data_IF_194367043044
#
_entry.id   IF_194367043044
#
_cell.length_a   1.000
_cell.length_b   1.000
_cell.length_c   1.000
_cell.angle_alpha   90.00
_cell.angle_beta   90.00
_cell.angle_gamma   90.00
#
_symmetry.space_group_name_H-M   'P 1'
#
loop_
_entity.id
_entity.type
_entity.pdbx_description
1 polymer ?
#
# COMPACT_ATOMS: atom_id res chain seq x y z
N UNK A 1 -63.96 12.62 11.72
CA UNK A 1 -63.45 12.28 9.99
C UNK A 1 -62.73 12.84 9.39
N UNK A 2 -61.62 12.45 9.36
CA UNK A 2 -61.13 11.85 7.57
C UNK A 2 -60.69 13.33 7.38
N UNK A 3 -59.46 13.16 7.20
CA UNK A 3 -58.41 12.77 6.07
C UNK A 3 -57.02 12.96 6.37
N UNK A 4 -56.35 11.71 5.95
CA UNK A 4 -54.85 11.38 6.20
C UNK A 4 -53.74 12.27 5.01
N UNK A 5 -52.76 12.77 5.25
CA UNK A 5 -51.66 12.72 4.33
C UNK A 5 -50.31 12.27 5.48
N UNK A 6 -49.70 11.68 4.93
CA UNK A 6 -48.35 10.77 5.82
C UNK A 6 -47.69 11.05 4.51
N UNK A 7 -46.58 11.86 5.14
CA UNK A 7 -45.29 12.18 4.59
C UNK A 7 -44.16 10.77 4.71
N UNK A 8 -44.32 10.32 3.54
CA UNK A 8 -43.15 8.56 3.89
C UNK A 8 -41.86 9.03 4.16
N UNK A 9 -41.57 8.68 5.31
CA UNK A 9 -39.81 9.25 5.80
C UNK A 9 -38.86 8.06 5.13
N UNK A 10 -38.78 7.94 3.96
CA UNK A 10 -37.96 6.67 3.84
C UNK A 10 -36.37 6.50 4.81
N UNK A 11 -36.15 5.11 5.01
CA UNK A 11 -35.11 5.06 6.04
C UNK A 11 -33.83 4.36 5.44
N UNK A 12 -33.31 5.03 5.33
CA UNK A 12 -31.88 5.42 4.65
C UNK A 12 -30.78 5.65 5.39
N UNK A 13 -30.71 5.63 6.56
CA UNK A 13 -29.97 6.24 7.84
C UNK A 13 -29.37 5.59 9.08
N UNK A 14 -29.91 4.45 8.84
CA UNK A 14 -29.83 3.67 10.41
C UNK A 14 -28.98 2.03 9.56
N UNK A 15 -27.46 2.25 8.79
CA UNK A 15 -26.54 0.94 8.06
C UNK A 15 -25.50 1.86 8.27
N UNK A 16 -25.11 2.11 9.83
CA UNK A 16 -23.35 2.67 10.53
C UNK A 16 -23.29 1.99 11.55
N UNK A 17 -23.47 1.26 11.76
CA UNK A 17 -22.89 0.30 13.51
C UNK A 17 -22.87 -1.25 12.85
N UNK A 18 -21.34 -1.63 12.92
CA UNK A 18 -21.16 -2.50 13.23
C UNK A 18 -19.68 -2.92 12.50
N UNK A 19 -18.70 -2.03 12.56
CA UNK A 19 -17.56 -2.18 12.02
C UNK A 19 -16.37 -2.96 12.90
N UNK A 20 -16.42 -4.25 13.64
CA UNK A 20 -15.50 -4.47 14.33
C UNK A 20 -15.44 -5.65 14.15
N UNK A 21 -13.95 -6.49 14.32
CA UNK A 21 -13.69 -7.94 13.88
C UNK A 21 -13.36 -8.56 12.80
N UNK A 22 -11.93 -8.18 12.20
CA UNK A 22 -10.75 -8.51 11.82
C UNK A 22 -9.43 -7.82 11.68
N UNK A 23 -8.01 -8.45 11.94
CA UNK A 23 -6.95 -7.85 12.09
C UNK A 23 -6.64 -7.52 10.25
N UNK A 24 -7.19 -6.36 10.04
CA UNK A 24 -6.60 -6.04 8.47
C UNK A 24 -4.86 -5.87 8.94
N UNK A 25 -4.49 -6.81 7.66
CA UNK A 25 -2.72 -5.79 6.65
C UNK A 25 -2.50 -4.46 6.65
N UNK A 26 -1.75 -4.42 7.28
CA UNK A 26 -1.25 -2.77 7.24
C UNK A 26 -1.07 -2.12 5.72
N UNK A 27 -1.93 -1.47 5.64
CA UNK A 27 -1.34 0.12 4.96
C UNK A 27 -0.27 0.50 5.01
N UNK A 28 0.86 0.46 4.27
CA UNK A 28 2.11 0.88 4.53
C UNK A 28 2.29 1.97 4.92
N UNK A 29 2.22 2.30 6.32
CA UNK A 29 2.53 3.81 6.40
C UNK A 29 3.85 3.19 8.12
N UNK A 30 3.23 2.70 8.87
CA UNK A 30 3.90 1.84 9.72
C UNK A 30 3.35 0.59 10.25
N UNK A 31 4.24 -0.05 10.39
CA UNK A 31 3.75 -1.41 11.21
C UNK A 31 2.60 -1.34 12.44
N UNK A 32 1.33 -1.67 12.07
CA UNK A 32 0.39 -1.86 13.49
C UNK A 32 0.33 -2.94 13.83
N UNK A 33 0.25 -2.85 15.44
CA UNK A 33 -0.05 -3.67 16.67
C UNK A 33 -0.81 -4.23 16.20
N UNK A 34 -0.75 -5.68 15.58
CA UNK A 34 -2.24 -6.67 15.66
C UNK A 34 -1.91 -8.48 15.67
N UNK A 35 -2.03 -8.31 17.42
CA UNK A 35 -2.05 -9.64 17.81
C UNK A 35 -3.77 -10.30 17.80
N UNK A 36 -3.16 -11.28 16.96
CA UNK A 36 -4.80 -12.70 17.37
C UNK A 36 -6.28 -12.42 17.53
N UNK A 37 -6.96 -13.17 16.64
CA UNK A 37 -7.74 -13.92 17.11
C UNK A 37 -8.36 -14.86 16.15
N UNK A 38 -8.97 -15.94 16.73
CA UNK A 38 -9.83 -17.16 15.57
C UNK A 38 -10.60 -17.24 14.52
N UNK A 39 -10.28 -18.03 13.53
CA UNK A 39 -11.32 -18.40 12.44
C UNK A 39 -12.73 -18.92 13.08
N UNK A 40 -13.57 -19.31 12.95
CA UNK A 40 -15.00 -19.91 12.46
C UNK A 40 -15.38 -20.40 11.21
N UNK A 41 -15.53 -21.21 10.37
CA UNK A 41 -15.93 -21.78 9.65
C UNK A 41 -17.28 -22.50 9.61
N UNK A 42 -17.96 -21.54 8.53
CA UNK A 42 -19.34 -22.35 8.22
C UNK A 42 -19.29 -22.59 6.35
N UNK A 43 -19.41 -24.21 6.30
CA UNK A 43 -19.61 -24.48 4.82
C UNK A 43 -21.26 -24.33 4.51
N UNK A 44 -21.61 -24.05 2.74
CA UNK A 44 -22.31 -23.86 2.19
C UNK A 44 -22.49 -24.29 1.07
N UNK A 45 -22.94 -25.82 0.53
CA UNK A 45 -22.89 -26.60 -0.45
C UNK A 45 -24.38 -26.11 -1.30
N UNK A 46 -23.97 -25.95 -2.69
CA UNK A 46 -25.05 -25.81 -3.57
C UNK A 46 -24.91 -26.94 -4.66
N UNK A 47 -26.04 -27.31 -4.91
CA UNK A 47 -26.26 -28.04 -5.80
C UNK A 47 -27.10 -27.57 -7.28
N UNK A 48 -26.48 -27.88 -8.56
CA UNK A 48 -27.27 -27.76 -10.03
C UNK A 48 -28.45 -26.63 -10.37
N UNK A 49 -28.68 -26.66 -11.95
CA UNK A 49 -28.64 -28.10 -12.64
C UNK A 49 -27.86 -27.74 -14.03
N UNK A 50 -27.74 -28.40 -15.04
CA UNK A 50 -26.95 -28.42 -16.45
C UNK A 50 -28.51 -28.55 -17.50
N UNK A 51 -28.03 -27.73 -18.62
CA UNK A 51 -28.92 -27.87 -19.72
C UNK A 51 -28.71 -27.22 -21.27
N UNK A 52 -28.36 -27.64 -22.44
CA UNK A 52 -27.48 -28.25 -23.46
C UNK A 52 -27.12 -27.27 -24.15
N UNK A 53 -25.93 -27.89 -25.07
CA UNK A 53 -24.99 -27.36 -25.95
C UNK A 53 -26.09 -27.21 -27.57
N UNK A 54 -24.88 -26.66 -28.16
CA UNK A 54 -24.69 -26.08 -29.78
C UNK A 54 -23.75 -26.56 -30.19
N UNK A 55 -23.29 -27.43 -30.74
CA UNK A 55 -21.67 -27.29 -31.43
C UNK A 55 -21.43 -26.52 -32.96
N UNK A 56 -20.17 -25.81 -33.35
CA UNK A 56 -20.10 -24.92 -34.02
C UNK A 56 -18.75 -25.80 -34.61
N UNK A 57 -19.37 -25.85 -35.83
CA UNK A 57 -17.86 -26.74 -36.07
C UNK A 57 -16.59 -25.84 -36.54
N UNK A 58 -15.60 -26.75 -36.83
CA UNK A 58 -13.74 -26.80 -37.04
C UNK A 58 -13.69 -25.64 -38.15
N UNK A 59 -12.36 -25.23 -37.62
CA UNK A 59 -11.61 -24.18 -38.68
C UNK A 59 -10.35 -24.83 -38.56
N UNK A 60 -9.79 -25.13 -39.24
CA UNK A 60 -8.28 -25.68 -39.56
C UNK A 60 -6.85 -24.61 -38.97
N UNK A 61 -5.90 -24.99 -38.75
CA UNK A 61 -5.29 -23.85 -38.08
C UNK A 61 -4.52 -23.32 -39.16
N UNK A 62 -3.97 -22.05 -38.12
CA UNK A 62 -3.44 -20.95 -39.27
C UNK A 62 -2.13 -21.24 -38.49
N UNK A 63 -0.94 -21.70 -39.78
CA UNK A 63 0.22 -21.98 -39.22
C UNK A 63 0.81 -20.42 -39.03
N UNK A 64 1.92 -20.32 -38.16
CA UNK A 64 2.38 -19.05 -37.97
C UNK A 64 3.81 -19.06 -37.19
N UNK A 65 4.42 -19.34 -38.49
CA UNK A 65 5.93 -19.09 -38.65
C UNK A 65 5.81 -17.73 -38.53
N UNK A 66 7.03 -17.07 -37.95
CA UNK A 66 7.36 -15.81 -37.34
C UNK A 66 6.83 -14.53 -37.46
N UNK A 67 6.46 -14.95 -35.46
CA UNK A 67 6.38 -13.65 -34.86
C UNK A 67 7.51 -13.50 -33.80
N UNK A 68 8.23 -12.88 -34.46
CA UNK A 68 9.23 -12.57 -33.70
C UNK A 68 8.74 -11.78 -32.25
N UNK A 69 9.26 -12.84 -31.04
CA UNK A 69 8.00 -12.27 -29.89
C UNK A 69 8.37 -10.62 -29.41
N UNK A 70 7.38 -10.08 -28.90
CA UNK A 70 7.13 -8.93 -28.74
C UNK A 70 8.37 -8.90 -27.45
N UNK A 71 9.22 -7.64 -27.80
CA UNK A 71 10.27 -7.49 -26.67
C UNK A 71 9.25 -6.98 -25.49
N UNK A 72 8.56 -7.62 -24.54
CA UNK A 72 7.68 -7.61 -23.33
C UNK A 72 8.77 -6.89 -22.59
N UNK A 73 8.25 -5.21 -22.18
CA UNK A 73 8.77 -4.36 -21.34
C UNK A 73 9.14 -4.63 -19.88
N UNK A 74 9.59 -4.94 -19.21
CA UNK A 74 9.57 -5.45 -17.76
C UNK A 74 8.70 -4.86 -16.73
N UNK A 75 8.26 -4.81 -16.11
CA UNK A 75 6.93 -3.93 -14.72
C UNK A 75 8.06 -3.20 -13.92
N UNK A 76 8.76 -3.65 -13.69
CA UNK A 76 10.03 -2.06 -13.46
C UNK A 76 10.31 -1.27 -14.31
N UNK A 77 10.51 -1.75 -15.33
CA UNK A 77 10.92 -0.50 -16.47
C UNK A 77 9.81 0.08 -16.29
N UNK A 78 8.49 -0.42 -16.72
CA UNK A 78 7.56 0.01 -16.18
C UNK A 78 6.94 1.17 -15.46
N UNK A 79 7.18 0.45 -14.75
CA UNK A 79 7.39 1.83 -12.91
C UNK A 79 8.17 2.49 -12.96
N UNK A 80 9.01 2.31 -13.68
CA UNK A 80 10.39 3.15 -13.69
C UNK A 80 9.58 4.77 -14.61
N UNK A 81 9.35 3.95 -15.44
CA UNK A 81 8.26 5.42 -16.51
C UNK A 81 7.36 6.41 -15.50
N UNK A 82 6.59 5.14 -14.48
CA UNK A 82 5.43 6.29 -14.03
C UNK A 82 6.63 7.59 -12.95
N UNK A 83 7.37 6.85 -12.07
CA UNK A 83 8.56 7.40 -11.52
C UNK A 83 9.37 8.47 -12.28
N UNK A 84 9.53 8.54 -13.19
CA UNK A 84 9.78 9.51 -13.91
C UNK A 84 8.67 10.77 -14.52
N UNK A 85 7.60 10.60 -14.69
CA UNK A 85 6.44 11.09 -15.12
C UNK A 85 6.10 11.74 -13.61
N UNK A 86 6.07 11.19 -12.34
CA UNK A 86 5.33 12.06 -11.25
C UNK A 86 6.75 13.01 -11.09
N UNK A 87 7.93 12.73 -11.06
CA UNK A 87 9.03 13.22 -10.98
C UNK A 87 9.11 14.85 -11.93
N UNK A 88 8.67 14.48 -12.66
CA UNK A 88 8.44 16.02 -13.85
C UNK A 88 7.33 16.91 -13.75
N UNK A 89 6.32 16.63 -12.82
CA UNK A 89 4.96 16.83 -12.67
C UNK A 89 5.18 17.34 -11.34
N UNK A 90 6.12 17.13 -10.49
CA UNK A 90 6.76 17.58 -9.23
C UNK A 90 7.20 18.46 -9.00
N UNK A 91 8.53 18.60 -10.13
CA UNK A 91 9.62 19.53 -10.29
C UNK A 91 8.89 20.91 -11.72
N UNK A 92 8.12 20.90 -12.06
CA UNK A 92 6.86 22.35 -12.79
C UNK A 92 5.82 22.25 -12.00
N UNK A 93 5.69 21.53 -11.11
CA UNK A 93 4.55 22.52 -10.13
C UNK A 93 4.87 23.62 -9.27
N UNK A 94 4.01 24.44 -9.33
CA UNK A 94 4.10 25.74 -8.40
C UNK A 94 3.29 25.49 -7.56
N UNK A 95 3.36 25.42 -5.86
CA UNK A 95 2.73 25.58 -5.07
C UNK A 95 1.29 26.95 -4.56
N UNK A 96 0.64 26.50 -4.92
CA UNK A 96 -0.65 27.08 -5.09
C UNK A 96 -1.41 27.32 -3.57
N UNK A 97 -1.26 28.50 -2.99
CA UNK A 97 -2.88 28.54 -1.86
C UNK A 97 -3.94 28.37 -2.19
N UNK A 98 -4.33 27.32 -1.80
CA UNK A 98 -5.24 26.55 -1.83
C UNK A 98 -6.40 27.89 -0.97
N UNK A 99 -7.24 28.25 -1.40
CA UNK A 99 -8.23 28.96 -0.56
C UNK A 99 -9.52 28.71 -0.91
N UNK A 100 -10.10 28.04 -0.11
CA UNK A 100 -11.59 27.70 -0.10
C UNK A 100 -12.62 28.74 0.99
N UNK A 101 -13.44 28.51 0.93
CA UNK A 101 -14.77 29.39 1.37
C UNK A 101 -14.89 29.14 2.94
N UNK A 102 -14.89 30.37 3.74
CA UNK A 102 -15.16 30.58 5.04
C UNK A 102 -16.41 29.25 5.32
N UNK A 103 -17.09 28.78 4.58
CA UNK A 103 -18.28 27.65 4.88
C UNK A 103 -17.68 26.99 5.03
N UNK A 104 -16.99 26.62 4.60
CA UNK A 104 -17.10 24.97 4.57
C UNK A 104 -15.26 24.58 4.99
N UNK A 105 -14.94 25.15 5.72
CA UNK A 105 -13.53 25.34 6.63
C UNK A 105 -14.13 23.99 7.85
N UNK A 106 -15.76 24.57 8.45
CA UNK A 106 -15.78 23.54 9.54
C UNK A 106 -16.10 22.25 9.28
N UNK A 107 -16.68 21.76 8.41
CA UNK A 107 -16.97 20.65 7.96
C UNK A 107 -15.67 19.66 7.12
N UNK A 108 -15.05 20.85 7.13
CA UNK A 108 -13.31 20.23 6.57
C UNK A 108 -12.52 19.88 7.47
N UNK A 109 -12.50 20.42 8.74
CA UNK A 109 -12.02 20.28 10.34
C UNK A 109 -11.86 18.85 10.47
N UNK A 110 -13.86 18.85 10.76
CA UNK A 110 -13.97 17.46 11.20
C UNK A 110 -13.77 16.53 10.32
N UNK A 111 -13.92 16.67 8.88
CA UNK A 111 -13.20 15.71 8.27
C UNK A 111 -11.73 15.13 8.22
N UNK A 112 -10.91 16.52 8.47
CA UNK A 112 -9.28 16.23 9.05
C UNK A 112 -9.33 15.37 10.23
N UNK A 113 -10.16 15.77 11.31
CA UNK A 113 -9.77 15.39 12.27
C UNK A 113 -10.38 13.54 12.49
N UNK A 114 -11.07 13.72 11.70
CA UNK A 114 -12.16 11.99 11.85
C UNK A 114 -10.73 11.02 10.78
N UNK A 115 -9.90 11.62 9.36
CA UNK A 115 -9.18 10.93 8.74
C UNK A 115 -7.54 10.86 10.21
N UNK A 116 -7.45 12.31 11.35
CA UNK A 116 -6.41 11.88 12.45
C UNK A 116 -6.87 10.53 13.25
N UNK A 117 -8.09 10.98 13.89
CA UNK A 117 -8.85 9.42 14.53
C UNK A 117 -8.17 8.08 13.88
N UNK A 118 -8.52 7.90 12.84
CA UNK A 118 -8.80 6.53 11.99
C UNK A 118 -6.92 6.30 12.00
N UNK A 119 -6.50 7.31 11.77
CA UNK A 119 -4.83 7.12 11.44
C UNK A 119 -4.36 6.88 12.71
N UNK A 120 -4.83 7.71 14.08
CA UNK A 120 -3.97 7.46 15.16
C UNK A 120 -4.82 5.81 15.71
N UNK A 121 -5.83 5.34 15.35
CA UNK A 121 -6.53 4.13 15.72
C UNK A 121 -5.58 2.85 15.07
N UNK A 122 -5.28 2.92 13.73
CA UNK A 122 -4.43 1.83 12.89
C UNK A 122 -3.54 1.84 12.85
N UNK A 123 -2.63 3.13 12.91
CA UNK A 123 -0.95 3.40 12.93
C UNK A 123 -0.50 4.34 13.55
N UNK A 124 -0.40 3.65 15.24
CA UNK A 124 -0.25 4.91 16.47
C UNK A 124 1.64 5.39 16.02
N UNK A 125 2.19 4.57 15.44
CA UNK A 125 2.96 4.96 15.46
C UNK A 125 3.93 6.14 14.82
N UNK A 126 3.08 5.49 13.34
CA UNK A 126 3.01 6.80 12.16
C UNK A 126 1.78 7.72 12.76
N UNK A 127 1.08 7.49 13.30
CA UNK A 127 0.18 9.19 13.75
C UNK A 127 1.39 10.23 14.87
N UNK A 128 1.90 9.69 15.41
CA UNK A 128 2.75 9.87 16.48
C UNK A 128 3.65 11.12 15.37
N UNK A 129 4.75 10.26 14.84
CA UNK A 129 4.93 10.56 13.87
C UNK A 129 5.19 12.16 12.76
N UNK A 130 4.02 12.06 12.82
CA UNK A 130 2.87 12.98 11.84
C UNK A 130 2.60 14.07 12.34
N UNK A 131 2.42 14.33 13.79
CA UNK A 131 2.66 15.19 14.90
C UNK A 131 4.22 16.00 14.56
N UNK A 132 5.07 16.03 13.80
CA UNK A 132 6.11 16.74 13.78
C UNK A 132 6.09 17.10 12.14
N UNK A 133 5.05 17.01 11.76
CA UNK A 133 4.89 17.84 10.27
C UNK A 133 4.14 19.25 10.64
N UNK A 134 4.24 19.72 9.50
CA UNK A 134 3.15 21.04 9.59
C UNK A 134 1.98 20.50 9.74
N UNK A 135 0.82 21.52 10.24
CA UNK A 135 -0.66 21.48 10.47
C UNK A 135 -0.91 20.47 8.56
N UNK A 136 -0.86 21.68 7.98
CA UNK A 136 -1.58 21.53 6.52
C UNK A 136 -1.07 20.16 6.16
N UNK A 137 0.67 19.76 6.20
CA UNK A 137 1.07 18.25 5.41
C UNK A 137 0.56 16.98 6.72
N UNK A 138 0.59 17.41 7.87
CA UNK A 138 -0.17 16.18 8.41
C UNK A 138 -1.70 16.05 8.59
N UNK A 139 -2.59 16.71 8.16
CA UNK A 139 -3.69 16.55 7.30
C UNK A 139 -3.91 16.19 6.39
N UNK A 140 -3.01 16.57 5.23
CA UNK A 140 -3.13 15.63 3.94
C UNK A 140 -2.42 14.05 4.35
N UNK A 141 -1.53 14.33 4.66
CA UNK A 141 -0.91 12.79 5.18
C UNK A 141 -2.18 11.70 5.63
N UNK A 142 -3.01 12.34 6.62
CA UNK A 142 -3.83 11.83 6.83
C UNK A 142 -5.02 11.30 6.03
N UNK A 143 -5.34 12.34 5.42
CA UNK A 143 -6.37 12.41 3.91
C UNK A 143 -6.21 10.78 3.35
N UNK A 144 -4.79 10.65 2.29
CA UNK A 144 -4.03 10.03 2.26
C UNK A 144 -4.32 8.56 2.34
N UNK A 145 -3.53 8.85 3.90
CA UNK A 145 -3.32 7.26 4.93
C UNK A 145 -5.23 6.37 4.32
N UNK A 146 -5.74 7.27 5.37
CA UNK A 146 -7.56 7.43 5.56
C UNK A 146 -7.73 6.58 3.81
N UNK A 147 -7.75 7.49 2.67
CA UNK A 147 -7.82 6.40 1.70
C UNK A 147 -7.40 5.05 0.98
N UNK A 148 -6.13 5.22 1.37
CA UNK A 148 -5.43 4.04 1.05
C UNK A 148 -6.05 2.85 2.25
N UNK A 149 -6.57 2.91 3.00
CA UNK A 149 -6.72 2.44 4.26
C UNK A 149 -8.18 2.08 3.71
N UNK A 150 -9.32 2.81 3.83
CA UNK A 150 -10.42 2.19 2.83
C UNK A 150 -10.36 1.18 1.86
N UNK A 151 -9.23 1.82 0.62
CA UNK A 151 -8.68 0.62 -0.80
C UNK A 151 -8.71 -0.40 -0.65
N UNK A 152 -7.72 -0.52 0.98
CA UNK A 152 -7.42 -1.95 1.38
C UNK A 152 -8.46 -2.58 1.54
N UNK A 153 -9.38 -2.27 2.84
CA UNK A 153 -10.40 -2.96 3.15
C UNK A 153 -11.71 -3.21 2.58
N UNK A 154 -11.62 -2.88 0.74
CA UNK A 154 -12.10 -3.68 0.37
C UNK A 154 -11.93 -4.94 0.42
N UNK A 155 -10.30 -5.39 -0.24
CA UNK A 155 -10.18 -6.66 -0.29
C UNK A 155 -9.49 -7.46 0.75
N UNK A 156 -9.14 -6.49 1.83
CA UNK A 156 -8.75 -7.67 3.52
C UNK A 156 -9.64 -7.24 3.95
N UNK A 157 -10.91 -6.16 4.17
CA UNK A 157 -12.17 -6.13 5.32
C UNK A 157 -12.93 -7.00 5.33
N UNK A 158 -13.69 -7.23 7.00
CA UNK A 158 -14.46 -8.31 7.11
C UNK A 158 -15.73 -8.68 5.68
N UNK A 159 -15.33 -7.72 4.74
CA UNK A 159 -16.61 -8.17 3.59
C UNK A 159 -15.65 -8.04 2.27
N UNK A 160 -14.65 -8.48 2.89
CA UNK A 160 -13.67 -9.25 1.06
C UNK A 160 -14.28 -9.94 0.53
N UNK A 161 -14.45 -11.06 0.87
CA UNK A 161 -15.40 -12.23 -0.07
C UNK A 161 -16.50 -11.87 -0.44
N UNK A 162 -17.10 -10.74 -0.52
CA UNK A 162 -18.15 -10.34 -0.99
C UNK A 162 -17.78 -8.99 -1.84
N UNK A 163 -16.81 -8.42 -2.13
CA UNK A 163 -16.05 -7.85 -3.02
C UNK A 163 -15.94 -8.02 -4.55
N UNK A 164 -16.68 -7.54 -5.45
CA UNK A 164 -16.54 -7.76 -6.48
C UNK A 164 -15.79 -6.60 -7.46
N UNK A 165 -15.41 -7.27 -8.39
CA UNK A 165 -14.73 -6.27 -9.72
C UNK A 165 -15.67 -4.73 -9.72
N UNK A 166 -16.99 -4.84 -9.54
CA UNK A 166 -18.04 -3.54 -9.58
C UNK A 166 -17.77 -3.04 -8.71
N UNK A 167 -17.67 -3.40 -7.67
CA UNK A 167 -16.89 -2.51 -6.28
C UNK A 167 -15.72 -1.88 -6.39
N UNK A 168 -14.83 -2.06 -7.07
CA UNK A 168 -13.43 -1.75 -7.36
C UNK A 168 -13.92 -0.18 -8.39
N UNK A 169 -14.57 -0.82 -9.50
CA UNK A 169 -15.31 -0.01 -10.69
C UNK A 169 -15.76 1.68 -9.91
N UNK A 170 -17.36 1.08 -9.12
CA UNK A 170 -17.72 2.06 -8.40
C UNK A 170 -15.92 3.17 -7.37
N UNK A 171 -15.30 2.24 -6.99
CA UNK A 171 -14.74 2.82 -6.05
C UNK A 171 -13.33 4.06 -6.89
N UNK A 172 -12.84 3.48 -8.31
CA UNK A 172 -12.26 4.41 -9.06
C UNK A 172 -12.97 5.32 -9.67
N UNK A 173 -14.44 5.27 -10.10
CA UNK A 173 -15.47 6.22 -9.96
C UNK A 173 -15.64 7.78 -9.54
N UNK A 174 -15.56 7.07 -7.70
CA UNK A 174 -15.41 7.85 -6.99
C UNK A 174 -13.80 8.53 -6.48
N UNK A 175 -13.05 7.90 -6.90
CA UNK A 175 -11.67 8.68 -7.28
C UNK A 175 -11.57 10.00 -8.24
N UNK A 176 -12.47 9.69 -9.46
CA UNK A 176 -12.66 10.36 -10.44
C UNK A 176 -13.25 11.49 -10.18
N UNK A 177 -14.40 11.39 -9.08
CA UNK A 177 -15.42 12.35 -7.96
C UNK A 177 -14.29 13.48 -7.53
N UNK A 178 -13.35 12.58 -6.40
CA UNK A 178 -11.82 14.04 -5.44
C UNK A 178 -11.36 14.58 -6.75
N UNK A 179 -10.75 14.07 -7.41
CA UNK A 179 -10.10 15.00 -8.33
C UNK A 179 -10.78 15.96 -8.96
N UNK A 180 -11.74 15.90 -9.36
CA UNK A 180 -12.52 17.01 -10.09
C UNK A 180 -13.46 17.16 -8.98
N UNK A 181 -13.03 17.83 -7.45
CA UNK A 181 -13.21 18.34 -6.30
C UNK A 181 -15.06 18.17 -6.30
N UNK A 182 -15.53 16.93 -6.68
CA UNK A 182 -16.91 16.50 -6.18
C UNK A 182 -16.60 15.23 -5.16
N UNK A 183 -16.45 15.41 -3.68
CA UNK A 183 -16.43 14.50 -3.05
C UNK A 183 -17.38 13.61 -2.64
N UNK A 184 -17.52 12.00 -2.41
CA UNK A 184 -19.02 11.28 -2.28
C UNK A 184 -19.21 11.78 -0.64
N UNK A 185 -18.12 11.85 0.45
CA UNK A 185 -18.77 11.81 1.71
C UNK A 185 -17.34 12.75 2.09
N UNK A 186 -17.61 13.13 3.76
CA UNK A 186 -16.52 13.63 4.17
C UNK A 186 -14.97 13.44 4.24
N UNK A 187 -14.49 11.91 4.11
CA UNK A 187 -13.05 11.80 4.19
C UNK A 187 -12.74 11.62 2.57
N UNK A 188 -13.50 11.85 1.70
CA UNK A 188 -13.80 12.13 0.31
C UNK A 188 -12.83 14.09 0.47
N UNK A 189 -13.63 14.45 1.12
CA UNK A 189 -13.38 15.88 0.84
C UNK A 189 -12.42 16.40 1.54
N UNK A 190 -11.62 15.50 2.53
CA UNK A 190 -10.65 15.61 3.10
C UNK A 190 -9.62 15.12 2.30
N UNK A 191 -9.52 14.25 0.78
CA UNK A 191 -8.65 14.08 0.06
C UNK A 191 -8.92 15.18 -0.72
N UNK A 192 -10.11 15.66 -1.15
CA UNK A 192 -9.82 16.49 -2.12
C UNK A 192 -9.55 17.89 -2.28
N UNK A 193 -9.29 18.21 -0.55
CA UNK A 193 -8.67 19.41 -0.24
C UNK A 193 -7.39 19.73 -0.10
N UNK A 194 -6.83 18.38 -0.14
CA UNK A 194 -5.32 18.06 -0.05
C UNK A 194 -4.76 17.62 -1.25
N UNK A 195 -5.56 17.64 -2.44
CA UNK A 195 -5.08 16.89 -3.66
C UNK A 195 -4.67 18.58 -3.98
N UNK A 196 -5.96 19.33 -4.02
CA UNK A 196 -5.75 21.15 -4.47
C UNK A 196 -5.15 21.48 -3.58
N UNK A 197 -4.39 21.07 -2.28
CA UNK A 197 -3.73 22.24 -1.52
C UNK A 197 -1.85 22.14 -2.05
N UNK A 198 -1.96 20.32 -2.92
CA UNK A 198 -0.75 20.08 -3.09
C UNK A 198 -0.63 18.98 -4.75
N UNK A 199 -1.13 19.93 -5.47
CA UNK A 199 -1.38 20.17 -7.19
C UNK A 199 -0.54 18.82 -7.49
N UNK A 200 1.21 18.66 -7.08
CA UNK A 200 1.63 17.58 -7.80
C UNK A 200 1.52 16.15 -6.96
N UNK A 201 0.58 16.04 -6.17
CA UNK A 201 -0.26 15.36 -5.91
C UNK A 201 -0.94 13.94 -7.29
N UNK A 202 -0.13 13.74 -8.15
CA UNK A 202 -0.95 13.05 -9.19
C UNK A 202 -2.22 12.00 -9.17
N UNK A 203 -2.84 11.66 -9.91
CA UNK A 203 -4.24 10.73 -9.43
C UNK A 203 -3.84 9.40 -10.04
N UNK A 204 -2.72 9.03 -10.99
CA UNK A 204 -2.02 7.98 -11.61
C UNK A 204 -1.51 6.83 -10.23
N UNK A 205 -0.93 7.31 -9.36
CA UNK A 205 -0.74 6.16 -7.99
C UNK A 205 -2.17 5.75 -7.30
N UNK A 206 -2.99 6.29 -6.74
CA UNK A 206 -4.06 6.51 -6.56
C UNK A 206 -4.85 4.51 -7.82
N UNK A 207 -5.16 5.49 -8.84
CA UNK A 207 -5.86 4.63 -9.57
C UNK A 207 -4.85 3.23 -9.54
N UNK A 208 -3.25 2.98 -9.68
CA UNK A 208 -2.58 2.02 -9.76
C UNK A 208 -2.73 1.21 -8.40
N UNK A 209 -2.70 1.85 -7.13
CA UNK A 209 -3.24 1.31 -6.16
C UNK A 209 -4.68 -0.06 -6.20
N UNK A 210 -5.24 1.41 -6.74
CA UNK A 210 -7.01 0.25 -7.26
C UNK A 210 -6.76 -1.29 -8.26
N UNK A 211 -5.90 -0.80 -8.99
CA UNK A 211 -5.62 -2.14 -9.98
C UNK A 211 -4.65 -2.94 -9.05
N UNK A 212 -3.98 -2.50 -8.24
CA UNK A 212 -3.16 -3.71 -7.05
C UNK A 212 -3.90 -4.79 -5.85
N UNK A 213 -5.48 -4.01 -5.81
CA UNK A 213 -6.63 -4.63 -5.31
C UNK A 213 -7.20 -5.44 -6.16
N UNK A 214 -7.78 -5.11 -7.75
CA UNK A 214 -7.83 -5.84 -8.43
C UNK A 214 -6.92 -7.09 -9.18
N UNK A 215 -6.11 -7.14 -8.68
CA UNK A 215 -5.02 -7.92 -8.35
C UNK A 215 -5.01 -9.21 -7.42
N UNK A 216 -5.86 -8.20 -6.40
CA UNK A 216 -5.78 -9.06 -5.03
C UNK A 216 -7.25 -10.35 -5.27
N UNK A 217 -8.07 -9.95 -6.14
CA UNK A 217 -9.43 -10.51 -6.57
C UNK A 217 -9.13 -11.99 -7.23
N UNK A 218 -8.11 -11.38 -8.14
CA UNK A 218 -8.15 -12.65 -9.18
C UNK A 218 -6.50 -13.49 -8.99
N UNK A 219 -5.38 -12.95 -8.45
CA UNK A 219 -4.08 -13.86 -8.33
C UNK A 219 -3.99 -14.33 -6.89
N UNK A 220 -3.34 -15.35 -6.69
CA UNK A 220 -3.00 -16.09 -5.54
C UNK A 220 -1.29 -16.75 -5.80
N UNK A 221 -0.88 -16.71 -6.78
CA UNK A 221 0.06 -17.05 -7.05
C UNK A 221 1.37 -16.20 -8.41
N UNK A 222 2.28 -15.96 -8.02
CA UNK A 222 3.32 -14.95 -9.05
C UNK A 222 4.75 -15.45 -9.61
N UNK A 223 4.42 -15.46 -11.25
CA UNK A 223 5.00 -16.48 -11.78
C UNK A 223 6.57 -16.22 -11.83
N UNK A 224 6.95 -15.33 -11.84
CA UNK A 224 8.47 -14.21 -11.33
C UNK A 224 8.37 -13.27 -10.59
N UNK A 225 9.52 -13.24 -9.96
CA UNK A 225 9.84 -11.65 -9.17
C UNK A 225 9.11 -9.82 -9.83
N UNK A 226 9.37 -10.27 -11.33
CA UNK A 226 8.86 -8.87 -12.14
C UNK A 226 7.46 -8.72 -11.99
N UNK A 227 6.35 -9.79 -11.96
CA UNK A 227 5.38 -9.83 -11.66
C UNK A 227 4.61 -9.53 -9.92
N UNK A 228 6.00 -10.11 -9.12
CA UNK A 228 5.79 -10.20 -7.79
C UNK A 228 6.44 -8.34 -7.26
N UNK A 229 6.76 -7.90 -7.81
CA UNK A 229 7.04 -6.46 -7.81
C UNK A 229 6.18 -5.37 -8.84
N UNK A 230 5.40 -5.55 -9.69
CA UNK A 230 4.01 -5.17 -9.60
C UNK A 230 3.51 -4.99 -8.72
N UNK A 231 3.38 -6.14 -8.11
CA UNK A 231 2.09 -5.91 -6.77
C UNK A 231 2.73 -5.26 -6.02
N UNK A 232 3.98 -5.46 -5.68
CA UNK A 232 4.40 -4.50 -4.56
C UNK A 232 4.46 -3.15 -4.71
N UNK A 233 5.00 -2.55 -6.01
CA UNK A 233 4.59 -1.42 -6.42
C UNK A 233 3.31 -0.85 -6.34
N UNK A 234 2.48 -1.62 -6.87
CA UNK A 234 0.59 -1.36 -6.77
C UNK A 234 0.18 -1.03 -5.55
N UNK A 235 0.15 -1.89 -4.77
CA UNK A 235 0.13 -2.08 -2.94
C UNK A 235 0.47 -1.17 -2.08
N UNK A 236 2.10 -0.97 -2.40
CA UNK A 236 2.63 0.03 -1.68
C UNK A 236 3.59 0.72 -1.74
N UNK A 237 4.07 0.78 -3.48
CA UNK A 237 5.06 1.97 -3.83
C UNK A 237 3.78 2.99 -4.14
N UNK A 238 3.12 2.86 -4.49
CA UNK A 238 2.28 3.73 -5.11
C UNK A 238 1.67 4.64 -3.91
N UNK A 239 1.74 4.27 -2.30
CA UNK A 239 1.64 5.10 -1.59
C UNK A 239 2.87 6.03 -1.06
N UNK A 240 4.46 5.45 -1.37
CA UNK A 240 5.31 6.60 -1.28
C UNK A 240 5.14 8.08 -2.08
N UNK A 241 4.61 6.97 -3.79
CA UNK A 241 5.16 8.60 -4.66
C UNK A 241 3.39 9.20 -4.29
N UNK A 242 2.25 8.95 -3.69
CA UNK A 242 1.43 9.69 -3.43
C UNK A 242 1.96 10.69 -2.38
N UNK A 243 2.85 10.44 -1.39
CA UNK A 243 3.21 11.51 0.09
C UNK A 243 4.38 12.19 -0.38
N UNK A 244 5.09 11.62 -1.19
CA UNK A 244 6.31 12.53 -1.43
C UNK A 244 5.99 14.09 -1.98
N UNK A 245 5.16 14.58 -3.07
CA UNK A 245 4.40 15.48 -3.22
C UNK A 245 4.18 16.68 -1.74
N UNK A 246 3.96 15.58 -0.70
CA UNK A 246 3.48 16.57 0.46
C UNK A 246 4.24 17.15 1.65
N UNK A 247 5.53 15.27 1.62
CA UNK A 247 6.55 15.84 2.34
C UNK A 247 7.55 16.51 2.31
N UNK A 248 7.56 16.80 0.83
CA UNK A 248 8.68 17.73 -0.23
C UNK A 248 9.64 17.32 0.19
N UNK A 249 10.51 17.69 -0.62
CA UNK A 249 12.46 17.61 -1.09
C UNK A 249 13.16 18.91 -0.20
N UNK A 250 13.79 18.79 0.73
CA UNK A 250 14.58 19.64 1.04
C UNK A 250 15.38 20.92 -0.09
N UNK A 251 14.89 22.00 0.52
CA UNK A 251 15.58 23.11 -0.04
C UNK A 251 17.19 23.25 -0.42
N UNK A 252 17.83 22.41 0.34
CA UNK A 252 19.04 22.66 0.23
C UNK A 252 19.81 21.00 -0.97
N UNK A 253 18.84 19.87 -0.93
CA UNK A 253 18.90 19.22 -2.10
C UNK A 253 19.51 19.35 -2.79
N UNK A 254 20.54 18.84 -3.68
CA UNK A 254 21.13 18.86 -5.20
C UNK A 254 20.86 17.55 -5.37
N UNK A 255 19.86 16.64 -5.02
CA UNK A 255 19.46 15.30 -5.62
C UNK A 255 18.39 15.59 -6.58
N UNK A 256 19.10 14.77 -7.52
CA UNK A 256 17.04 15.13 -8.35
C UNK A 256 15.90 14.68 -7.98
N UNK A 257 14.89 15.25 -8.35
CA UNK A 257 13.14 15.25 -7.72
C UNK A 257 13.08 13.58 -8.19
N UNK A 258 13.63 12.62 -9.19
CA UNK A 258 13.51 11.52 -9.34
C UNK A 258 14.43 10.58 -8.06
N UNK A 259 15.06 10.79 -7.72
CA UNK A 259 15.61 10.14 -6.51
C UNK A 259 15.06 10.03 -5.39
N UNK A 260 14.20 10.69 -4.84
CA UNK A 260 13.04 11.04 -4.32
C UNK A 260 11.46 10.12 -4.18
N UNK A 261 11.33 10.30 -5.59
CA UNK A 261 10.58 9.51 -6.11
C UNK A 261 10.49 8.04 -5.81
N UNK A 262 12.22 7.53 -6.63
CA UNK A 262 12.53 6.20 -7.00
C UNK A 262 12.76 5.38 -5.28
N UNK A 263 13.83 6.71 -4.10
CA UNK A 263 13.45 6.16 -3.20
C UNK A 263 11.97 5.87 -1.89
N UNK A 264 11.24 6.61 -2.81
CA UNK A 264 9.91 6.56 -1.78
C UNK A 264 9.36 5.25 -2.19
N UNK A 265 9.64 5.14 -3.73
CA UNK A 265 9.30 3.77 -4.43
C UNK A 265 9.69 2.50 -3.48
N UNK A 266 11.16 2.29 -3.67
CA UNK A 266 11.61 1.47 -3.24
C UNK A 266 11.36 0.97 -1.77
N UNK A 267 11.08 2.01 -0.68
CA UNK A 267 10.58 1.98 0.73
C UNK A 267 9.31 1.06 0.80
N UNK A 268 8.28 1.46 -0.15
CA UNK A 268 6.80 0.63 -0.08
C UNK A 268 7.31 -0.24 -0.66
N UNK A 269 8.14 -0.73 -1.36
CA UNK A 269 8.48 -2.40 -2.60
C UNK A 269 9.09 -2.64 -1.09
N UNK A 270 10.28 -2.20 -0.57
CA UNK A 270 10.74 -2.78 0.44
C UNK A 270 9.84 -3.14 2.22
N UNK A 271 9.31 -2.69 2.28
CA UNK A 271 8.04 -2.46 3.42
C UNK A 271 6.94 -4.01 3.04
N UNK A 272 6.73 -4.00 1.53
CA UNK A 272 5.79 -5.14 0.67
C UNK A 272 6.28 -6.39 0.77
N UNK A 273 7.67 -6.11 0.29
CA UNK A 273 8.27 -7.74 1.04
C UNK A 273 8.36 -8.12 1.93
N UNK A 274 8.95 -7.48 2.50
CA UNK A 274 8.98 -7.35 4.50
C UNK A 274 7.85 -8.31 4.84
N UNK A 275 6.48 -7.47 4.41
CA UNK A 275 5.41 -8.08 5.22
C UNK A 275 5.03 -9.40 4.55
N UNK A 276 4.87 -9.57 3.30
CA UNK A 276 5.45 -11.12 2.29
C UNK A 276 6.25 -12.44 3.18
N UNK A 277 7.29 -11.34 3.54
CA UNK A 277 7.95 -12.52 4.01
C UNK A 277 8.24 -13.08 5.17
N UNK A 278 7.33 -11.78 6.54
CA UNK A 278 6.50 -11.96 7.77
C UNK A 278 5.73 -12.82 7.52
N UNK A 279 4.72 -12.98 7.03
CA UNK A 279 3.63 -13.37 6.73
C UNK A 279 2.88 -14.59 6.07
N UNK A 280 4.16 -15.39 5.64
CA UNK A 280 4.29 -16.46 4.56
C UNK A 280 3.20 -17.91 5.48
N UNK A 281 3.03 -17.46 6.33
CA UNK A 281 2.28 -19.03 7.42
C UNK A 281 0.67 -18.11 6.92
N UNK A 282 0.57 -16.95 7.22
CA UNK A 282 -0.91 -16.01 7.72
C UNK A 282 -1.15 -16.74 5.88
N UNK A 283 -0.60 -16.20 4.98
CA UNK A 283 -1.05 -16.10 3.49
C UNK A 283 -1.23 -17.58 3.35
N UNK A 284 -0.43 -18.92 3.52
CA UNK A 284 -0.81 -20.01 2.82
C UNK A 284 -2.01 -20.43 4.08
N UNK A 285 -2.85 -20.03 4.71
CA UNK A 285 -3.65 -20.18 5.47
C UNK A 285 -4.91 -19.81 4.77
N UNK A 286 -4.61 -18.84 3.82
CA UNK A 286 -5.26 -17.95 3.36
C UNK A 286 -5.28 -18.90 1.24
N UNK A 287 -4.55 -19.60 0.86
CA UNK A 287 -4.35 -20.29 -0.07
C UNK A 287 -3.33 -19.36 -0.73
N UNK A 288 -2.60 -18.63 -0.46
CA UNK A 288 -1.80 -17.35 -0.92
C UNK A 288 -0.42 -17.55 -0.94
N UNK A 289 0.56 -17.69 -1.67
CA UNK A 289 1.31 -17.52 -1.92
C UNK A 289 2.31 -16.10 -2.97
N UNK A 290 2.69 -15.39 -2.20
CA UNK A 290 3.12 -14.25 -2.91
C UNK A 290 4.72 -14.21 -3.59
N UNK A 291 5.32 -15.22 -2.81
CA UNK A 291 6.70 -15.38 -3.22
C UNK A 291 7.10 -16.15 -4.85
N UNK A 292 7.55 -15.63 -5.34
CA UNK A 292 8.41 -16.39 -6.86
C UNK A 292 8.24 -17.51 -7.33
N UNK A 293 7.34 -18.09 -8.00
CA UNK A 293 7.17 -19.50 -8.28
C UNK A 293 8.56 -20.30 -9.22
N UNK A 294 8.52 -19.29 -9.78
CA UNK A 294 10.33 -19.64 -10.83
C UNK A 294 11.24 -19.87 -9.65
N UNK A 295 11.28 -19.12 -8.50
CA UNK A 295 12.55 -19.13 -7.86
C UNK A 295 12.47 -20.11 -6.23
N UNK A 296 10.86 -20.21 -6.10
CA UNK A 296 10.70 -21.48 -5.26
C UNK A 296 10.79 -22.76 -5.92
N UNK A 297 10.49 -23.07 -7.12
CA UNK A 297 10.99 -24.16 -8.37
C UNK A 297 12.78 -24.21 -8.17
N UNK A 298 13.28 -23.40 -8.41
CA UNK A 298 14.69 -22.99 -8.38
C UNK A 298 15.50 -23.72 -7.04
N UNK A 299 14.59 -23.31 -6.44
CA UNK A 299 15.24 -24.05 -4.77
C UNK A 299 14.61 -25.06 -4.34
N UNK A 300 14.16 -26.24 -5.22
CA UNK A 300 13.51 -27.11 -4.55
C UNK A 300 12.09 -27.17 -3.97
N UNK A 301 11.23 -26.22 -3.77
CA UNK A 301 10.71 -25.80 -2.75
C UNK A 301 8.93 -26.01 -3.61
N UNK A 302 8.09 -26.91 -3.03
CA UNK A 302 6.84 -26.71 -3.89
C UNK A 302 5.90 -26.18 -2.93
N UNK A 303 4.63 -26.01 -3.27
CA UNK A 303 3.47 -25.34 -2.58
C UNK A 303 3.37 -26.55 -1.18
N UNK A 304 3.70 -28.06 -1.41
CA UNK A 304 3.13 -28.25 -0.42
C UNK A 304 3.91 -27.82 0.63
N UNK A 305 5.38 -28.12 0.29
CA UNK A 305 6.52 -27.93 1.63
C UNK A 305 5.39 -26.31 2.09
N UNK A 306 5.25 -25.14 1.60
CA UNK A 306 5.06 -24.07 1.75
C UNK A 306 3.57 -24.11 2.68
N UNK A 307 2.87 -25.05 2.24
CA UNK A 307 1.05 -25.33 3.18
C UNK A 307 1.29 -26.41 4.21
N UNK A 308 2.24 -27.10 3.75
CA UNK A 308 2.99 -27.88 5.32
C UNK A 308 3.80 -26.87 6.37
N UNK A 309 4.47 -25.85 6.11
CA UNK A 309 5.16 -25.51 7.33
C UNK A 309 6.54 -25.75 7.26
N UNK A 310 7.21 -26.08 6.07
CA UNK A 310 8.19 -27.00 5.92
C UNK A 310 9.71 -25.85 6.33
N UNK A 311 10.04 -25.97 7.27
CA UNK A 311 11.07 -25.03 7.38
C UNK A 311 12.65 -25.83 7.47
N UNK A 312 13.08 -26.16 5.81
CA UNK A 312 14.02 -26.74 5.50
C UNK A 312 15.16 -26.16 5.20
N UNK A 313 16.52 -26.96 5.06
CA UNK A 313 17.74 -26.22 4.70
C UNK A 313 17.17 -25.09 3.38
N UNK A 314 17.01 -25.30 2.08
CA UNK A 314 16.24 -24.95 1.21
C UNK A 314 15.60 -23.62 1.38
N UNK A 315 14.65 -23.98 2.31
CA UNK A 315 13.36 -23.09 2.58
C UNK A 315 14.78 -21.46 3.47
N UNK A 316 15.42 -21.97 4.59
CA UNK A 316 16.03 -21.22 5.01
C UNK A 316 17.36 -20.70 3.88
N UNK A 317 17.65 -21.04 2.49
CA UNK A 317 18.18 -20.13 2.19
C UNK A 317 17.52 -19.58 1.04
N UNK A 318 16.70 -19.95 0.98
CA UNK A 318 15.79 -19.25 -0.58
C UNK A 318 15.29 -18.07 0.80
N UNK A 319 14.82 -17.66 1.67
CA UNK A 319 14.55 -16.61 2.84
C UNK A 319 15.67 -16.13 3.13
N UNK A 320 17.06 -16.29 2.92
CA UNK A 320 18.04 -15.23 3.08
C UNK A 320 17.88 -14.45 2.02
N UNK A 321 18.04 -15.01 0.49
CA UNK A 321 17.85 -14.00 -0.57
C UNK A 321 16.95 -13.50 -0.94
N UNK A 322 15.46 -13.86 -0.42
CA UNK A 322 14.60 -12.81 -0.13
C UNK A 322 14.88 -11.22 0.74
N UNK A 323 15.83 -11.82 2.07
CA UNK A 323 15.76 -10.58 3.18
C UNK A 323 16.52 -9.74 2.58
N UNK A 324 17.69 -10.50 1.87
CA UNK A 324 18.86 -9.79 0.79
C UNK A 324 18.51 -8.92 0.01
N UNK A 325 16.88 -9.23 -0.63
CA UNK A 325 16.83 -8.43 -1.73
C UNK A 325 16.13 -7.43 -0.94
N UNK A 326 15.06 -7.27 0.13
CA UNK A 326 14.34 -6.54 0.59
C UNK A 326 15.30 -5.73 1.15
N UNK A 327 16.64 -5.85 1.87
CA UNK A 327 17.72 -5.05 2.42
C UNK A 327 17.80 -4.11 1.61
N UNK A 328 18.37 -4.57 0.63
CA UNK A 328 18.85 -3.58 -1.42
C UNK A 328 17.90 -2.72 -1.57
N UNK A 329 16.43 -2.74 -1.19
CA UNK A 329 15.23 -1.81 -1.18
C UNK A 329 15.34 -0.70 -0.66
N UNK A 330 15.59 -1.26 0.94
CA UNK A 330 15.63 0.10 2.05
C UNK A 330 17.21 0.65 2.20
N UNK A 331 18.41 -0.02 1.50
CA UNK A 331 19.33 0.85 1.13
C UNK A 331 19.18 1.62 -0.04
N UNK A 332 18.38 1.76 -0.97
CA UNK A 332 17.89 2.69 -2.21
C UNK A 332 16.84 3.94 -1.75
N UNK A 333 16.07 2.89 -0.82
CA UNK A 333 15.32 4.11 0.11
C UNK A 333 15.50 4.78 0.81
N UNK A 334 16.81 4.60 1.70
CA UNK A 334 18.04 5.44 2.66
C UNK A 334 18.13 6.77 1.79
N UNK A 335 18.79 6.62 0.48
CA UNK A 335 19.11 7.76 -0.63
C UNK A 335 17.75 8.95 -0.51
N UNK A 336 16.83 8.22 -0.88
CA UNK A 336 15.43 9.35 -1.02
C UNK A 336 15.49 10.01 0.09
N UNK A 337 15.36 9.03 1.32
CA UNK A 337 14.80 9.32 2.67
C UNK A 337 15.73 10.67 3.31
N UNK A 338 17.15 10.47 2.77
CA UNK A 338 18.08 11.99 3.66
C UNK A 338 17.83 12.90 2.75
N UNK A 339 17.03 12.98 1.66
CA UNK A 339 16.83 14.44 0.75
C UNK A 339 15.73 15.01 0.51
N UNK A 340 14.57 14.13 1.36
CA UNK A 340 13.39 14.81 2.15
C UNK A 340 13.71 15.95 3.01
N UNK A 341 12.18 16.60 3.06
CA UNK A 341 12.40 17.91 3.79
C UNK A 341 12.28 17.19 5.55
N UNK A 342 13.09 18.45 6.26
CA UNK A 342 13.46 18.00 7.57
C UNK A 342 12.69 17.42 8.57
N UNK A 343 10.97 18.43 8.33
CA UNK A 343 9.68 18.00 9.23
C UNK A 343 9.42 16.54 8.90
N UNK A 344 10.01 16.10 8.01
CA UNK A 344 9.54 14.93 6.69
C UNK A 344 10.15 13.95 7.03
N UNK A 345 11.30 13.99 7.01
CA UNK A 345 12.24 12.85 7.41
C UNK A 345 12.70 12.18 8.63
N UNK A 346 12.04 12.37 9.98
CA UNK A 346 12.12 11.55 10.94
C UNK A 346 11.06 10.52 11.21
N UNK A 347 10.12 10.60 10.39
CA UNK A 347 8.67 9.91 10.23
C UNK A 347 9.28 8.79 9.47
N UNK A 348 9.64 9.42 8.50
CA UNK A 348 10.38 8.15 7.37
C UNK A 348 11.39 7.31 7.38
N UNK A 349 12.28 8.09 8.14
CA UNK A 349 13.21 7.54 9.02
C UNK A 349 13.06 6.31 9.55
N UNK A 350 12.23 6.63 11.36
CA UNK A 350 11.67 5.77 12.13
C UNK A 350 10.63 4.59 11.42
N UNK A 351 10.15 4.90 10.39
CA UNK A 351 9.49 3.58 9.24
C UNK A 351 10.76 2.62 8.67
N UNK A 352 11.24 3.36 7.98
CA UNK A 352 12.35 2.48 7.18
C UNK A 352 13.35 1.56 8.34
N UNK A 353 13.59 1.89 9.42
CA UNK A 353 14.50 1.21 10.33
C UNK A 353 13.37 0.12 11.13
N UNK A 354 12.55 0.49 11.22
CA UNK A 354 11.64 -0.47 12.33
C UNK A 354 10.84 -1.47 10.91
N UNK A 355 10.71 -1.09 10.11
CA UNK A 355 10.19 -2.43 9.26
C UNK A 355 11.71 -3.15 8.81
N UNK A 356 13.14 -2.18 8.43
CA UNK A 356 14.11 -3.08 8.26
C UNK A 356 14.01 -4.42 9.54
N UNK A 357 14.31 -3.50 10.74
CA UNK A 357 14.41 -4.84 11.75
C UNK A 357 13.24 -5.66 11.78
N UNK A 358 12.09 -5.92 11.12
CA UNK A 358 11.09 -6.92 11.29
C UNK A 358 11.97 -8.20 10.03
N UNK A 359 13.21 -7.88 9.27
CA UNK A 359 13.88 -9.09 8.74
C UNK A 359 14.91 -9.38 9.63
N UNK A 360 15.44 -8.55 10.68
CA UNK A 360 15.94 -9.27 11.53
C UNK A 360 15.81 -10.16 12.79
N UNK A 361 14.01 -10.35 13.09
CA UNK A 361 13.29 -10.77 13.27
C UNK A 361 13.13 -12.06 12.98
N UNK A 362 12.64 -12.08 11.65
CA UNK A 362 12.82 -12.80 10.77
C UNK A 362 14.02 -13.92 11.15
N UNK A 363 15.03 -13.78 10.58
CA UNK A 363 16.48 -14.10 10.84
C UNK A 363 16.73 -14.92 12.46
N UNK A 364 16.20 -13.79 13.34
CA UNK A 364 16.27 -14.36 14.91
C UNK A 364 15.21 -15.79 14.85
N UNK A 365 14.25 -15.37 14.42
CA UNK A 365 13.39 -16.83 14.56
C UNK A 365 13.57 -17.87 13.93
N UNK A 366 14.67 -18.39 13.14
CA UNK A 366 15.46 -19.45 12.33
C UNK A 366 14.75 -19.44 11.02
N UNK A 367 13.98 -17.93 10.63
CA UNK A 367 13.17 -18.19 9.44
C UNK A 367 12.08 -19.40 9.55
N UNK A 368 11.56 -19.52 10.56
CA UNK A 368 9.87 -19.98 10.34
C UNK A 368 9.04 -18.92 10.96
N UNK A 369 8.51 -18.14 9.59
CA UNK A 369 7.96 -17.22 9.60
C UNK A 369 5.90 -18.24 9.07
N UNK A 370 6.15 -19.39 8.99
CA UNK A 370 4.83 -20.28 8.95
C UNK A 370 4.13 -20.27 10.06
N UNK A 371 5.06 -20.37 11.14
CA UNK A 371 4.66 -20.44 12.96
C UNK A 371 4.55 -19.12 13.62
N UNK A 372 5.62 -18.69 13.41
CA UNK A 372 6.06 -17.39 14.07
C UNK A 372 6.10 -16.01 13.42
N UNK A 373 4.85 -15.20 13.70
CA UNK A 373 4.96 -13.59 12.85
C UNK A 373 6.04 -12.93 13.60
N UNK A 374 6.64 -12.42 12.55
CA UNK A 374 8.18 -11.54 13.53
C UNK A 374 7.41 -10.47 13.35
N UNK A 375 8.23 -9.71 14.79
CA UNK A 375 7.42 -8.26 14.95
C UNK A 375 8.73 -7.45 15.84
N UNK A 376 8.64 -6.23 15.69
CA UNK A 376 9.50 -5.41 16.45
C UNK A 376 9.30 -5.62 17.60
N UNK A 377 9.89 -6.03 18.85
CA UNK A 377 9.45 -5.94 20.38
C UNK A 377 9.76 -4.60 20.83
N UNK A 378 8.97 -4.17 21.62
CA UNK A 378 8.80 -2.22 21.86
C UNK A 378 10.10 -2.04 22.58
N UNK A 379 11.19 -2.34 23.37
CA UNK A 379 12.38 -2.09 23.05
C UNK A 379 12.99 -1.85 21.81
N UNK A 380 13.03 -2.43 21.62
CA UNK A 380 13.97 -2.25 20.15
C UNK A 380 13.31 -0.97 19.22
N UNK A 381 12.11 -0.99 19.27
CA UNK A 381 10.92 0.24 18.70
C UNK A 381 11.59 1.71 19.34
N UNK A 382 11.49 1.39 20.71
CA UNK A 382 12.15 3.17 21.25
C UNK A 382 13.34 2.79 21.13
N UNK A 383 14.32 2.24 21.27
CA UNK A 383 15.53 2.13 20.99
C UNK A 383 15.98 3.27 19.14
N UNK A 384 15.15 2.70 17.99
CA UNK A 384 15.30 2.90 16.69
C UNK A 384 14.79 4.61 16.72
N UNK A 385 13.85 5.22 17.79
CA UNK A 385 13.28 6.32 17.47
C UNK A 385 14.36 7.35 17.73
N UNK A 386 15.60 7.45 18.85
CA UNK A 386 16.58 8.35 18.26
C UNK A 386 18.00 8.20 17.30
N UNK A 387 18.07 6.93 17.17
CA UNK A 387 18.35 6.81 16.02
C UNK A 387 18.20 7.32 14.49
N UNK A 388 16.76 7.09 14.54
CA UNK A 388 16.02 7.79 13.27
C UNK A 388 16.01 9.39 13.47
N UNK A 389 15.84 10.20 14.64
CA UNK A 389 16.11 11.46 14.76
C UNK A 389 17.41 11.78 14.45
N UNK A 390 18.80 11.03 14.91
CA UNK A 390 19.67 11.73 14.67
C UNK A 390 20.27 11.76 13.28
N UNK A 391 19.95 10.63 12.65
CA UNK A 391 19.68 10.35 10.98
C UNK A 391 19.06 11.63 9.98
N UNK A 392 17.97 11.61 10.85
CA UNK A 392 17.36 13.37 10.33
C UNK A 392 17.56 14.50 10.31
N UNK A 393 18.18 14.03 11.41
CA UNK A 393 18.83 15.90 11.39
C UNK A 393 20.39 16.19 10.87
N UNK A 394 21.04 14.91 10.18
CA UNK A 394 21.65 15.15 9.02
C UNK A 394 21.58 16.13 7.46
N UNK A 395 22.45 16.78 7.39
CA UNK A 395 21.94 17.93 6.43
C UNK A 395 22.00 16.39 5.01
N UNK A 396 21.25 17.05 3.76
CA UNK A 396 21.25 15.90 2.72
C UNK A 396 22.56 16.08 2.39
N UNK A 397 22.69 14.58 1.56
CA UNK A 397 24.36 14.20 1.10
C UNK A 397 24.49 14.79 0.11
N UNK A 398 23.66 14.94 -0.72
CA UNK A 398 23.62 15.56 -2.02
C UNK A 398 23.96 17.32 -2.05
N UNK A 399 24.09 17.69 -0.46
CA UNK A 399 23.95 19.32 -0.06
C UNK A 399 25.94 19.38 0.03
N UNK A 400 26.92 18.36 0.27
CA UNK A 400 28.08 18.01 0.67
C UNK A 400 29.01 18.10 0.06
N UNK A 401 28.54 17.30 -1.77
CA UNK A 401 29.55 17.07 -2.69
C UNK A 401 30.21 18.71 -3.40
N UNK A 402 30.25 19.72 -2.29
CA UNK A 402 30.52 20.78 -2.85
C UNK A 402 31.51 21.63 -2.14
N UNK A 403 32.54 20.46 -1.53
CA UNK A 403 33.80 21.13 -0.68
C UNK A 403 35.21 20.43 -1.34
#
# INVERSE_FOLDING_TARGET
MLSTGRAVTSPACAAQRRFMGAAPRTVVFLAGDHGKRAAASVAARAAGPSHPGVCLEAAAPWSMEDVAAPVTVSYEESVRQVVLKQAALAASTTPRKARLSRRDAGVLDEAFDRCGAVCKEYAKTFYLATQLMTPERRRAIWAIYVWCRRTDELVDGPNAAHTSALALDRWESRLDGVFAGRPYDMLDAALADAVAAFPAVDERPFRDMVQGMRMDLAKSRYATFDELYLYCYRVAGTVGLMTVPVMGVSPGSQAGVETVYAGALALGVANQLTNILRDVGEDARRGRIYLPQDELATAGISEADIFAGRVTVEWRSFMKGQIARARAYFQQAEQGAAELNQESRWPVWASLLLYRQILDEIEANGYDNFSKRAYVPKAKKLAALPKAYLRSLMPPPSSQRRR
#
